data_IF_426862839699
#
_entry.id   IF_426862839699
#
_cell.length_a   1.000
_cell.length_b   1.000
_cell.length_c   1.000
_cell.angle_alpha   90.00
_cell.angle_beta   90.00
_cell.angle_gamma   90.00
#
_symmetry.space_group_name_H-M   'P 1'
#
loop_
_entity.id
_entity.type
_entity.pdbx_description
1 polymer ?
#
# COMPACT_ATOMS: atom_id res chain seq x y z
N UNK A 1 4.46 28.61 9.99
CA UNK A 1 4.94 26.97 9.38
C UNK A 1 5.13 26.11 10.18
N UNK A 2 4.93 25.29 11.54
CA UNK A 2 5.05 24.42 11.98
C UNK A 2 5.61 22.96 11.58
N UNK A 3 6.72 22.67 11.61
CA UNK A 3 7.12 21.02 10.91
C UNK A 3 6.44 20.31 11.59
N UNK A 4 5.97 20.33 12.91
CA UNK A 4 5.63 19.43 13.71
C UNK A 4 4.45 18.83 13.50
N UNK A 5 3.64 19.14 12.72
CA UNK A 5 2.21 18.09 12.21
C UNK A 5 2.30 17.63 11.25
N UNK A 6 3.37 16.75 11.01
CA UNK A 6 3.62 15.85 9.68
C UNK A 6 3.28 14.34 10.44
N UNK A 7 3.89 14.53 11.87
CA UNK A 7 3.44 12.96 12.30
C UNK A 7 2.75 13.19 13.02
N UNK A 8 1.31 12.40 13.41
CA UNK A 8 1.08 11.81 14.41
C UNK A 8 1.10 10.77 15.58
N UNK A 9 2.11 10.92 16.53
CA UNK A 9 3.07 10.12 17.17
C UNK A 9 2.30 8.88 17.85
N UNK A 10 0.76 8.99 17.87
CA UNK A 10 -0.11 8.03 18.39
C UNK A 10 -0.36 6.95 17.28
N UNK A 11 0.04 7.62 15.94
CA UNK A 11 -0.32 6.40 14.59
C UNK A 11 1.63 5.77 14.49
N UNK A 12 2.38 5.86 15.17
CA UNK A 12 3.62 5.40 14.49
C UNK A 12 3.83 3.49 14.92
N UNK A 13 3.14 3.20 15.44
CA UNK A 13 2.87 1.65 16.40
C UNK A 13 1.94 1.02 14.81
N UNK A 14 1.01 1.80 14.25
CA UNK A 14 0.03 1.01 13.27
C UNK A 14 1.10 1.03 11.94
N UNK A 15 1.95 2.42 11.47
CA UNK A 15 2.82 2.38 10.07
C UNK A 15 3.80 1.56 10.49
N UNK A 16 4.26 0.45 11.64
CA UNK A 16 5.09 0.16 11.49
C UNK A 16 4.22 -2.42 11.29
N UNK A 17 3.60 -1.73 12.18
CA UNK A 17 2.34 -3.00 11.28
C UNK A 17 2.14 -3.13 9.75
N UNK A 18 1.43 -2.18 9.40
CA UNK A 18 1.74 -1.67 8.27
C UNK A 18 2.79 -2.19 7.18
N UNK A 19 4.06 -1.84 7.50
CA UNK A 19 4.92 -1.86 6.63
C UNK A 19 6.14 -3.42 6.94
N UNK A 20 5.76 -3.82 8.27
CA UNK A 20 6.11 -5.28 8.32
C UNK A 20 4.86 -5.70 7.47
N UNK A 21 3.55 -6.40 7.30
CA UNK A 21 3.02 -6.60 6.71
C UNK A 21 3.35 -6.37 4.97
N UNK A 22 3.21 -4.82 4.39
CA UNK A 22 3.76 -4.99 3.59
C UNK A 22 5.08 -5.41 2.55
N UNK A 23 5.96 -5.80 3.54
CA UNK A 23 7.23 -6.72 3.32
C UNK A 23 6.88 -7.83 3.12
N UNK A 24 6.27 -8.64 4.26
CA UNK A 24 5.65 -9.85 3.80
C UNK A 24 4.76 -10.18 2.24
N UNK A 25 3.69 -9.34 2.20
CA UNK A 25 3.62 -9.35 0.78
C UNK A 25 4.29 -9.18 0.16
N UNK A 26 5.37 -7.93 -0.55
CA UNK A 26 6.00 -7.81 -1.73
C UNK A 26 6.70 -9.21 -1.67
N UNK A 27 7.50 -9.91 -0.76
CA UNK A 27 8.22 -11.05 -0.72
C UNK A 27 7.59 -12.39 -1.52
N UNK A 28 6.18 -12.76 -1.06
CA UNK A 28 5.58 -13.28 -1.37
C UNK A 28 5.47 -13.07 -2.96
N UNK A 29 5.02 -11.96 -3.52
CA UNK A 29 4.84 -11.36 -4.62
C UNK A 29 5.97 -11.77 -5.51
N UNK A 30 7.13 -11.17 -5.27
CA UNK A 30 8.37 -11.64 -5.81
C UNK A 30 8.65 -12.88 -6.04
N UNK A 31 8.57 -14.01 -5.13
CA UNK A 31 8.57 -15.27 -5.26
C UNK A 31 7.49 -15.26 -6.26
N UNK A 32 6.36 -15.50 -6.56
CA UNK A 32 5.32 -15.59 -7.56
C UNK A 32 5.81 -14.87 -8.77
N UNK A 33 6.36 -13.83 -8.79
CA UNK A 33 7.12 -13.20 -10.35
C UNK A 33 8.21 -13.97 -10.85
N UNK A 34 8.99 -14.77 -9.66
CA UNK A 34 10.25 -15.48 -9.77
C UNK A 34 9.77 -16.82 -10.97
N UNK A 35 8.76 -17.07 -9.84
CA UNK A 35 8.21 -18.98 -10.04
C UNK A 35 7.06 -18.47 -12.11
N UNK A 36 6.92 -17.82 -12.07
CA UNK A 36 6.17 -17.32 -13.17
C UNK A 36 7.13 -17.14 -14.28
N UNK A 37 8.00 -16.47 -14.30
CA UNK A 37 8.97 -16.32 -14.75
C UNK A 37 9.97 -17.55 -14.88
N UNK A 38 10.54 -18.26 -14.47
CA UNK A 38 10.76 -19.64 -14.79
C UNK A 38 10.25 -20.79 -15.58
N UNK A 39 8.60 -20.40 -15.38
CA UNK A 39 7.74 -21.29 -15.83
C UNK A 39 7.76 -20.69 -17.53
N UNK A 40 7.49 -19.41 -17.91
CA UNK A 40 6.95 -18.65 -19.05
C UNK A 40 8.73 -18.82 -19.90
N UNK A 41 9.45 -18.76 -18.93
CA UNK A 41 11.21 -18.47 -19.93
C UNK A 41 11.57 -19.97 -19.69
N UNK A 42 11.80 -20.90 -19.01
CA UNK A 42 11.83 -22.54 -18.62
C UNK A 42 11.34 -23.57 -19.04
N UNK A 43 10.26 -24.09 -18.66
CA UNK A 43 9.14 -24.99 -19.24
C UNK A 43 8.48 -25.19 -20.03
N UNK A 44 7.77 -23.55 -20.65
CA UNK A 44 6.65 -23.35 -21.63
C UNK A 44 7.31 -22.49 -22.76
N UNK A 45 8.66 -22.01 -22.68
CA UNK A 45 9.61 -21.17 -23.72
C UNK A 45 9.40 -22.11 -24.81
N UNK A 46 8.95 -23.57 -25.41
CA UNK A 46 8.69 -24.18 -26.50
C UNK A 46 7.32 -23.55 -27.33
N UNK A 47 6.58 -23.61 -25.76
CA UNK A 47 5.11 -23.20 -26.46
C UNK A 47 4.77 -21.56 -26.60
N UNK A 48 5.73 -20.58 -26.15
CA UNK A 48 5.42 -19.18 -25.90
C UNK A 48 5.97 -18.53 -26.68
N UNK A 49 7.62 -19.01 -26.96
CA UNK A 49 8.29 -19.08 -28.76
C UNK A 49 8.46 -17.14 -28.30
N UNK A 50 8.27 -16.12 -29.13
CA UNK A 50 8.32 -15.20 -29.29
C UNK A 50 8.10 -14.06 -28.32
N UNK A 51 7.18 -14.72 -27.28
CA UNK A 51 6.78 -14.18 -26.33
C UNK A 51 7.75 -14.57 -24.59
N UNK A 52 8.73 -15.66 -24.93
CA UNK A 52 9.62 -15.99 -23.74
C UNK A 52 10.42 -15.59 -24.18
N UNK A 53 11.12 -14.98 -25.29
CA UNK A 53 12.33 -14.61 -25.85
C UNK A 53 12.10 -12.90 -25.35
N UNK A 54 11.24 -11.88 -25.34
CA UNK A 54 10.70 -10.56 -25.11
C UNK A 54 10.94 -10.62 -23.76
N UNK A 55 10.17 -11.75 -23.23
CA UNK A 55 10.14 -12.04 -21.43
C UNK A 55 11.46 -12.18 -21.04
N UNK A 56 12.48 -13.11 -21.40
CA UNK A 56 14.01 -13.39 -21.61
C UNK A 56 15.06 -12.05 -21.43
N UNK A 57 14.14 -11.02 -22.09
CA UNK A 57 15.36 -9.71 -22.64
C UNK A 57 14.91 -8.56 -21.43
N UNK A 58 13.21 -8.34 -21.54
CA UNK A 58 13.04 -6.97 -20.40
C UNK A 58 13.46 -7.62 -19.02
N UNK A 59 13.28 -8.76 -18.56
CA UNK A 59 13.54 -9.01 -17.17
C UNK A 59 14.84 -10.11 -17.14
N UNK A 60 16.12 -10.21 -17.69
CA UNK A 60 16.97 -10.96 -17.77
C UNK A 60 17.24 -11.38 -16.57
N UNK A 61 17.00 -12.43 -15.75
CA UNK A 61 17.08 -13.27 -14.24
C UNK A 61 18.66 -14.16 -14.91
N UNK A 62 19.49 -13.61 -14.02
CA UNK A 62 20.95 -14.60 -14.46
C UNK A 62 21.11 -16.50 -13.68
N UNK A 63 20.78 -16.67 -15.06
CA UNK A 63 21.16 -18.37 -14.52
C UNK A 63 19.32 -18.94 -14.63
N UNK A 64 18.18 -17.76 -14.89
CA UNK A 64 17.03 -18.09 -15.18
C UNK A 64 16.30 -18.73 -14.09
N UNK A 65 16.95 -18.25 -12.95
CA UNK A 65 16.35 -18.77 -11.26
C UNK A 65 16.19 -17.13 -10.64
N UNK A 66 14.95 -17.36 -9.96
CA UNK A 66 14.83 -16.40 -9.21
C UNK A 66 15.66 -16.03 -8.20
N UNK A 67 16.47 -15.33 -7.66
CA UNK A 67 17.44 -14.91 -6.60
C UNK A 67 17.02 -14.42 -5.54
N UNK A 68 16.09 -14.73 -4.37
CA UNK A 68 15.91 -13.76 -3.30
C UNK A 68 16.80 -13.39 -2.62
N UNK A 69 16.28 -11.52 -2.72
CA UNK A 69 17.47 -10.35 -2.26
C UNK A 69 16.22 -9.37 -1.12
N UNK A 70 17.36 -9.26 -0.15
CA UNK A 70 16.01 -8.64 0.91
C UNK A 70 15.73 -7.11 0.53
N UNK A 71 17.10 -6.82 -0.59
CA UNK A 71 17.35 -5.32 -1.51
C UNK A 71 16.03 -5.22 -1.87
N UNK A 72 15.38 -6.16 -3.06
CA UNK A 72 14.38 -6.16 -4.32
C UNK A 72 13.04 -6.40 -3.13
N UNK A 73 12.85 -6.85 -1.89
CA UNK A 73 11.73 -7.33 -1.00
C UNK A 73 11.73 -5.64 -0.62
N UNK A 74 12.54 -4.79 -0.08
CA UNK A 74 12.54 -3.55 0.32
C UNK A 74 11.84 -2.85 -0.49
N UNK A 75 13.03 -2.84 -1.75
CA UNK A 75 12.90 -1.85 -2.75
C UNK A 75 10.98 -2.14 -3.24
N UNK A 76 10.82 -2.85 -3.39
CA UNK A 76 8.96 -3.05 -3.87
C UNK A 76 8.17 -2.70 -2.81
N UNK A 77 8.44 -3.38 -1.45
CA UNK A 77 7.47 -2.40 -0.35
C UNK A 77 7.35 -1.28 0.11
N UNK A 78 8.72 -0.70 -0.59
CA UNK A 78 8.27 0.84 -0.68
C UNK A 78 7.67 1.28 -1.89
N UNK A 79 7.64 0.79 -3.15
CA UNK A 79 7.20 0.94 -3.83
C UNK A 79 5.43 1.01 -3.87
N UNK A 80 5.02 -0.23 -3.44
CA UNK A 80 3.44 -0.64 -2.82
C UNK A 80 3.40 0.64 -1.47
N UNK A 81 3.87 1.24 -0.89
CA UNK A 81 3.66 2.14 0.21
C UNK A 81 3.76 3.27 -0.51
N UNK A 82 4.53 3.74 -1.61
CA UNK A 82 3.75 5.02 -2.24
C UNK A 82 2.90 5.25 -3.50
N UNK A 83 2.43 3.94 -4.01
CA UNK A 83 1.47 3.63 -4.61
C UNK A 83 -0.17 3.84 -3.98
N UNK A 84 0.05 3.61 -2.36
CA UNK A 84 -0.47 3.07 -1.35
C UNK A 84 -1.47 4.59 -0.79
N UNK A 85 -0.32 5.73 -0.90
CA UNK A 85 -0.43 6.88 -0.98
C UNK A 85 -1.12 7.64 -1.71
N UNK A 86 -1.56 7.08 -3.05
CA UNK A 86 -2.03 7.51 -4.03
C UNK A 86 -3.65 7.21 -4.05
N UNK A 87 -4.39 9.20 -3.23
CA UNK A 87 -5.83 8.87 -2.52
C UNK A 87 -6.68 8.17 -3.39
N UNK A 88 -7.11 7.29 -2.66
CA UNK A 88 -8.37 6.95 -3.60
C UNK A 88 -9.77 7.80 -3.24
N UNK A 89 -10.62 8.08 -4.07
CA UNK A 89 -11.59 9.21 -4.04
C UNK A 89 -12.39 9.07 -3.04
N UNK A 90 -12.46 8.08 -2.70
CA UNK A 90 -13.55 7.23 -1.74
C UNK A 90 -12.83 7.58 -0.30
N UNK A 91 -11.53 7.90 0.16
CA UNK A 91 -11.65 8.75 1.16
C UNK A 91 -11.09 9.97 1.44
N UNK A 92 -11.03 10.63 0.48
CA UNK A 92 -11.79 12.21 0.78
C UNK A 92 -13.03 12.01 0.49
N UNK A 93 -14.36 11.55 0.41
CA UNK A 93 -15.55 11.34 0.44
C UNK A 93 -15.93 11.18 1.82
N UNK A 94 -15.23 10.12 2.56
CA UNK A 94 -15.76 9.36 3.99
C UNK A 94 -15.08 10.55 5.14
N UNK A 95 -13.60 11.01 4.75
CA UNK A 95 -13.36 12.53 5.53
C UNK A 95 -14.25 13.62 5.62
N UNK A 96 -14.52 14.40 4.82
CA UNK A 96 -15.34 14.93 4.36
C UNK A 96 -16.72 14.74 5.08
N UNK A 97 -17.55 13.64 4.89
CA UNK A 97 -18.33 13.04 5.36
C UNK A 97 -18.51 12.88 7.19
N UNK A 98 -17.29 12.25 7.57
CA UNK A 98 -16.78 12.28 9.00
C UNK A 98 -16.40 13.74 9.53
N UNK A 99 -15.95 14.95 9.25
CA UNK A 99 -15.92 15.74 9.56
C UNK A 99 -17.37 16.53 9.52
N UNK A 100 -18.46 16.34 8.81
CA UNK A 100 -20.00 16.58 8.40
C UNK A 100 -20.17 16.21 9.26
N UNK A 101 -20.48 14.88 9.92
CA UNK A 101 -21.15 14.09 10.92
C UNK A 101 -20.68 14.82 12.65
N UNK A 102 -19.41 14.93 12.82
CA UNK A 102 -18.72 15.34 13.93
C UNK A 102 -19.10 17.31 13.94
N UNK A 103 -19.20 17.85 13.32
CA UNK A 103 -20.14 19.38 13.26
C UNK A 103 -21.48 19.35 13.98
N UNK A 104 -22.53 18.53 12.80
CA UNK A 104 -23.86 17.72 13.50
C UNK A 104 -23.75 17.55 14.86
N UNK A 105 -23.05 16.95 14.93
CA UNK A 105 -22.93 16.16 16.95
C UNK A 105 -22.58 17.29 17.63
N UNK A 106 -21.58 18.27 17.51
CA UNK A 106 -21.29 19.39 18.21
C UNK A 106 -22.28 20.38 18.50
N UNK A 107 -23.06 20.30 17.15
CA UNK A 107 -24.12 21.79 17.36
C UNK A 107 -25.38 20.94 18.11
N UNK A 108 -25.64 19.62 18.19
CA UNK A 108 -26.64 18.81 18.90
C UNK A 108 -26.51 18.93 20.26
N UNK A 109 -25.50 18.70 20.56
CA UNK A 109 -24.76 18.82 22.46
C UNK A 109 -24.75 20.46 22.36
N UNK A 110 -24.44 21.40 21.82
CA UNK A 110 -24.48 23.17 22.27
C UNK A 110 -25.93 23.45 22.11
N UNK A 111 -26.92 22.76 21.43
CA UNK A 111 -28.47 22.97 21.93
C UNK A 111 -28.63 22.58 22.84
N UNK A 112 -28.78 21.08 23.25
CA UNK A 112 -28.74 20.34 24.60
C UNK A 112 -28.41 21.37 25.82
N UNK A 113 -27.53 21.33 25.73
CA UNK A 113 -26.29 22.33 27.15
C UNK A 113 -26.72 23.71 27.22
N UNK A 114 -27.34 24.31 26.41
CA UNK A 114 -28.15 25.96 26.04
C UNK A 114 -29.04 25.41 26.51
N UNK A 115 -30.20 24.41 26.05
CA UNK A 115 -31.57 24.34 26.58
C UNK A 115 -31.89 23.97 28.00
N UNK A 116 -31.10 23.34 28.66
CA UNK A 116 -30.77 22.87 29.97
C UNK A 116 -30.79 24.54 30.86
N UNK A 117 -30.03 25.10 30.57
CA UNK A 117 -29.35 26.45 31.69
C UNK A 117 -30.60 27.27 31.10
N UNK A 118 -32.08 27.65 30.51
CA UNK A 118 -33.43 28.25 30.92
C UNK A 118 -34.23 27.40 31.40
N UNK A 119 -34.01 26.29 31.79
CA UNK A 119 -34.84 25.92 33.02
C UNK A 119 -35.13 25.39 34.21
#
# INVERSE_FOLDING_TARGET
MSYLTIVAPGRFLDGIVVSFFVMVVAGLSLFVFGTFHHYVCVSEAKKLGMVAVVFDKIFPMPGKKWAFNLTHTLLLSILISLQSMMHHPAQDYLEENAILQKKKREKAEAKEEKGGKEA
#
